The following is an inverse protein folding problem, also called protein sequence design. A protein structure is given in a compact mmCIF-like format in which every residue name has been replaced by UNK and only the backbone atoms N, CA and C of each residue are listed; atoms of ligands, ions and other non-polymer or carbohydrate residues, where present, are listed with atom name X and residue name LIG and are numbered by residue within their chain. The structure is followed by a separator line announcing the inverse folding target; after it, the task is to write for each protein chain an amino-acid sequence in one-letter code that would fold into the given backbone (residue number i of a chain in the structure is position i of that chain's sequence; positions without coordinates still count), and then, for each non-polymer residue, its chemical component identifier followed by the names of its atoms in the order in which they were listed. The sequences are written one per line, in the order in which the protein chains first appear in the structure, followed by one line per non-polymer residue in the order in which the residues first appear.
data_IF_185894196957
#
_entry.id   IF_185894196957
#
_cell.length_a   1.000
_cell.length_b   1.000
_cell.length_c   1.000
_cell.angle_alpha   90.00
_cell.angle_beta   90.00
_cell.angle_gamma   90.00
#
_symmetry.space_group_name_H-M   'P 1'
#
loop_
_entity.id
_entity.type
_entity.pdbx_description
1 polymer ?
#
# COMPACT_ATOMS: atom_id res chain seq x y z
N UNK A 1 -9.20 26.94 -31.15
CA UNK A 1 -9.12 25.47 -31.00
C UNK A 1 -8.03 24.74 -31.15
N UNK A 2 -6.56 25.10 -31.53
CA UNK A 2 -5.51 24.87 -30.99
C UNK A 2 -4.94 24.78 -29.67
N UNK A 3 -5.60 25.79 -28.90
CA UNK A 3 -5.11 25.99 -27.49
C UNK A 3 -5.86 24.68 -26.83
N UNK A 4 -6.91 24.37 -26.87
CA UNK A 4 -7.96 22.93 -26.62
C UNK A 4 -7.56 21.81 -26.31
N UNK A 5 -7.34 21.68 -27.88
CA UNK A 5 -6.29 20.18 -28.13
C UNK A 5 -4.82 20.31 -27.60
N UNK A 6 -4.29 21.27 -27.34
CA UNK A 6 -3.10 21.50 -26.78
C UNK A 6 -2.85 21.19 -25.21
N UNK A 7 -4.33 21.52 -24.32
CA UNK A 7 -4.58 21.56 -22.90
C UNK A 7 -4.87 19.68 -22.89
N UNK A 8 -5.97 19.65 -23.50
CA UNK A 8 -5.83 18.23 -23.63
C UNK A 8 -4.87 17.15 -23.74
N UNK A 9 -3.81 17.26 -24.25
CA UNK A 9 -2.84 17.00 -24.54
C UNK A 9 -2.18 16.60 -23.15
N UNK A 10 -1.59 17.93 -22.62
CA UNK A 10 -1.01 18.05 -20.96
C UNK A 10 -1.47 17.22 -20.75
N UNK A 11 -2.93 17.37 -20.04
CA UNK A 11 -3.31 15.89 -19.36
C UNK A 11 -3.27 15.01 -19.23
N UNK A 12 -3.49 14.62 -20.91
CA UNK A 12 -3.25 13.01 -20.75
C UNK A 12 -1.68 12.79 -20.57
N UNK A 13 -0.68 13.76 -20.70
CA UNK A 13 0.77 13.22 -20.43
C UNK A 13 0.58 13.81 -18.47
N UNK A 14 -0.31 14.32 -17.79
CA UNK A 14 -0.12 14.17 -16.29
C UNK A 14 -0.76 12.80 -15.99
N UNK A 15 -1.71 12.80 -16.32
CA UNK A 15 -2.49 11.26 -15.89
C UNK A 15 -1.38 10.45 -16.32
N UNK A 16 -0.74 9.88 -17.54
CA UNK A 16 0.26 8.89 -17.70
C UNK A 16 1.30 9.18 -16.32
N UNK A 17 2.26 9.97 -16.33
CA UNK A 17 2.98 10.19 -15.20
C UNK A 17 2.95 10.08 -14.00
N UNK A 18 1.07 10.28 -13.45
CA UNK A 18 0.75 9.52 -12.31
C UNK A 18 0.87 8.00 -12.11
N UNK A 19 -0.11 7.52 -13.43
CA UNK A 19 0.44 5.54 -13.62
C UNK A 19 1.69 5.48 -13.47
N UNK A 20 3.18 6.27 -13.67
CA UNK A 20 4.17 5.54 -13.60
C UNK A 20 4.83 5.50 -12.58
N UNK A 21 3.76 6.05 -11.41
CA UNK A 21 4.19 5.67 -10.01
C UNK A 21 4.80 3.98 -10.02
N UNK A 22 5.62 3.96 -9.20
CA UNK A 22 5.81 2.69 -8.91
C UNK A 22 4.93 1.70 -7.72
N UNK A 23 4.53 0.72 -8.65
CA UNK A 23 3.70 -0.49 -7.71
C UNK A 23 4.66 -0.71 -6.48
N UNK A 24 3.91 -0.64 -5.29
CA UNK A 24 5.07 -1.50 -4.56
C UNK A 24 5.20 -3.05 -4.44
N UNK A 25 5.88 -3.80 -4.25
CA UNK A 25 5.84 -5.48 -4.41
C UNK A 25 5.85 -5.91 -3.53
N UNK A 26 4.85 -7.42 -2.86
CA UNK A 26 5.10 -7.76 -1.82
C UNK A 26 5.86 -7.86 -1.05
N UNK A 27 7.05 -7.95 -1.45
CA UNK A 27 8.46 -8.15 -0.57
C UNK A 27 9.12 -6.96 -0.30
N UNK A 28 8.89 -6.06 -0.84
CA UNK A 28 8.98 -4.38 -0.29
C UNK A 28 7.82 -4.34 0.83
N UNK A 29 6.91 -4.30 0.92
CA UNK A 29 5.84 -4.20 1.63
C UNK A 29 5.76 -4.74 2.58
N UNK A 30 6.41 -6.23 2.60
CA UNK A 30 6.29 -7.43 3.87
C UNK A 30 8.42 -6.47 4.55
N UNK A 31 9.10 -6.34 3.90
CA UNK A 31 10.25 -5.52 4.40
C UNK A 31 9.82 -4.37 5.31
N UNK A 32 9.31 -3.49 4.74
CA UNK A 32 8.71 -2.02 5.27
C UNK A 32 7.92 -2.43 7.10
N UNK A 33 7.14 -3.73 6.67
CA UNK A 33 5.72 -4.10 7.57
C UNK A 33 6.81 -4.41 9.17
N UNK A 34 8.48 -5.33 8.39
CA UNK A 34 8.70 -5.69 9.47
C UNK A 34 9.03 -4.50 10.64
N UNK A 35 9.90 -3.46 9.17
CA UNK A 35 10.54 -2.26 9.79
C UNK A 35 9.70 -1.61 10.88
N UNK A 36 8.36 -1.61 10.42
CA UNK A 36 7.39 -0.93 11.21
C UNK A 36 7.17 -1.10 12.70
N UNK A 37 6.85 -2.94 12.53
CA UNK A 37 6.48 -3.52 14.09
C UNK A 37 7.87 -3.62 14.73
N UNK A 38 8.74 -3.46 14.31
CA UNK A 38 10.72 -3.49 15.04
C UNK A 38 10.66 -1.95 15.86
N UNK A 39 10.45 -1.26 14.98
CA UNK A 39 10.94 0.40 15.22
C UNK A 39 10.29 1.62 16.05
N UNK A 40 8.71 0.72 15.83
CA UNK A 40 7.33 1.92 16.09
C UNK A 40 8.12 3.37 15.01
N UNK A 41 8.40 3.43 14.26
CA UNK A 41 8.70 4.89 13.73
C UNK A 41 7.76 5.17 12.49
N UNK A 42 7.14 5.86 13.02
CA UNK A 42 6.07 6.93 12.65
C UNK A 42 6.03 6.74 11.04
N UNK A 43 7.20 7.51 10.74
CA UNK A 43 7.17 7.50 9.20
C UNK A 43 7.50 6.50 8.53
N UNK A 44 7.87 4.94 8.74
CA UNK A 44 7.27 3.92 7.79
C UNK A 44 6.31 3.52 8.04
N UNK A 45 5.49 3.43 9.29
CA UNK A 45 4.39 3.08 9.24
C UNK A 45 3.46 3.84 8.46
N UNK A 46 3.26 5.02 8.34
CA UNK A 46 2.43 6.18 7.29
C UNK A 46 2.67 5.57 5.79
N UNK A 47 4.36 5.68 5.24
CA UNK A 47 4.61 4.99 4.25
C UNK A 47 4.39 3.86 3.68
N UNK A 48 4.72 2.95 4.68
CA UNK A 48 3.30 0.82 4.56
C UNK A 48 2.24 1.37 4.14
N UNK A 49 1.01 2.23 5.02
CA UNK A 49 0.14 2.67 4.73
C UNK A 49 -0.14 2.45 3.65
N UNK A 50 0.13 3.88 2.96
CA UNK A 50 0.07 4.11 2.04
C UNK A 50 0.68 3.03 0.51
N UNK A 51 1.54 2.70 0.65
CA UNK A 51 2.21 1.88 -0.22
C UNK A 51 1.08 0.23 -0.30
N UNK A 52 0.71 -0.51 1.08
CA UNK A 52 -0.62 -1.07 0.80
C UNK A 52 -1.66 -1.10 -0.06
N UNK A 53 -2.19 0.50 0.42
CA UNK A 53 -2.97 0.95 -0.82
C UNK A 53 -3.47 0.72 -2.02
N UNK A 54 -1.46 1.47 -2.55
CA UNK A 54 -1.90 1.19 -3.65
C UNK A 54 -1.97 -0.70 -4.18
N UNK A 55 -0.96 -1.17 -3.65
CA UNK A 55 -1.22 -2.31 -4.02
C UNK A 55 -2.28 -2.73 -4.06
N UNK A 56 -3.18 -2.55 -2.99
CA UNK A 56 -4.55 -3.33 -3.03
C UNK A 56 -6.10 -2.24 -3.89
N UNK A 57 -5.54 -1.30 -4.56
CA UNK A 57 -6.02 -0.99 -5.97
C UNK A 57 -5.52 -1.85 -6.97
N UNK A 58 -4.21 -2.40 -7.31
CA UNK A 58 -4.12 -3.28 -8.42
C UNK A 58 -4.07 -4.54 -8.22
N UNK A 59 -4.07 -5.04 -6.83
CA UNK A 59 -4.83 -6.64 -6.96
C UNK A 59 -6.42 -6.84 -6.96
N UNK A 60 -6.98 -5.78 -6.36
CA UNK A 60 -8.27 -5.33 -6.77
C UNK A 60 -8.79 -5.31 -8.22
N UNK A 61 -8.43 -5.08 -9.06
CA UNK A 61 -8.33 -4.92 -10.81
C UNK A 61 -8.08 -6.18 -11.67
N UNK A 62 -7.01 -6.84 -10.54
CA UNK A 62 -6.80 -7.74 -10.96
C UNK A 62 -8.07 -9.21 -10.53
N UNK A 63 -8.74 -8.81 -10.15
CA UNK A 63 -9.39 -9.80 -9.18
C UNK A 63 -9.13 -10.67 -8.39
N UNK A 64 -7.86 -10.28 -7.49
CA UNK A 64 -7.22 -10.74 -6.49
C UNK A 64 -7.49 -10.57 -5.43
N UNK A 65 -8.66 -10.73 -4.86
CA UNK A 65 -9.42 -10.52 -3.95
C UNK A 65 -8.99 -11.54 -2.40
N UNK A 66 -8.51 -12.31 -2.16
CA UNK A 66 -8.00 -12.78 -0.92
C UNK A 66 -6.81 -12.07 -0.95
N UNK A 67 -6.15 -11.80 -1.63
CA UNK A 67 -4.87 -10.80 -1.69
C UNK A 67 -5.51 -9.58 -1.31
N UNK A 68 -5.69 -8.88 -1.78
CA UNK A 68 -6.43 -7.55 -1.70
C UNK A 68 -7.38 -7.30 -0.20
N UNK A 69 -7.98 -8.39 0.54
CA UNK A 69 -8.66 -8.99 2.02
C UNK A 69 -7.36 -9.08 2.91
N UNK A 70 -6.36 -9.60 2.65
CA UNK A 70 -5.11 -9.88 3.48
C UNK A 70 -4.29 -8.71 3.45
N UNK A 71 -4.09 -7.87 2.07
CA UNK A 71 -3.64 -6.75 2.73
C UNK A 71 -4.14 -5.31 3.13
N UNK A 72 -5.71 -5.35 2.66
CA UNK A 72 -6.62 -4.68 4.04
C UNK A 72 -6.85 -5.00 6.19
N UNK A 73 -6.78 -6.03 5.89
CA UNK A 73 -6.26 -6.62 7.28
C UNK A 73 -5.38 -6.36 7.89
N UNK A 74 -3.86 -6.59 6.78
CA UNK A 74 -2.59 -5.77 7.16
C UNK A 74 -2.57 -4.42 7.78
N UNK A 75 -3.05 -3.71 6.36
CA UNK A 75 -3.19 -1.77 6.99
C UNK A 75 -3.71 -1.72 8.15
N UNK A 76 -5.04 -2.21 8.01
CA UNK A 76 -5.96 -2.14 9.54
C UNK A 76 -5.20 -2.08 10.71
N UNK A 77 -3.84 -3.45 10.67
CA UNK A 77 -3.68 -4.12 12.14
C UNK A 77 -2.36 -3.22 12.17
N UNK A 78 -1.64 -2.32 11.24
CA UNK A 78 -0.44 -1.64 11.08
C UNK A 78 -1.26 0.14 11.33
N UNK A 79 -2.41 0.55 11.45
CA UNK A 79 -3.32 1.77 11.79
C UNK A 79 -3.60 1.71 12.91
N UNK A 80 -3.74 0.81 13.71
CA UNK A 80 -3.86 0.28 14.97
C UNK A 80 -3.20 0.44 15.63
N UNK A 81 -1.71 -0.53 15.40
CA UNK A 81 -0.44 0.04 15.99
C UNK A 81 0.22 1.39 16.20
N UNK A 82 -0.19 1.80 14.92
CA UNK A 82 0.03 3.06 15.09
C UNK A 82 0.03 4.52 15.77
N UNK A 83 -1.41 3.63 16.03
CA UNK A 83 -2.71 5.04 16.94
C UNK A 83 -2.27 4.87 18.22
N UNK A 84 -2.33 3.21 18.69
CA UNK A 84 -2.27 2.81 20.17
C UNK A 84 -0.68 2.08 20.73
N UNK A 85 -0.16 2.38 19.79
CA UNK A 85 1.14 2.45 20.02
C UNK A 85 1.86 0.85 21.09
N UNK A 86 1.43 0.19 21.74
CA UNK A 86 2.24 -0.81 22.28
C UNK A 86 1.74 -2.57 22.07
N UNK A 87 0.24 -2.60 22.07
CA UNK A 87 -0.37 -3.59 22.24
C UNK A 87 -0.96 -4.55 20.98
N UNK A 88 -0.27 -3.82 19.99
CA UNK A 88 -1.28 -4.17 18.07
C UNK A 88 0.17 -4.73 17.52
N UNK A 89 1.13 -3.93 17.91
CA UNK A 89 2.28 -4.73 16.46
C UNK A 89 2.57 -6.18 16.80
N UNK A 90 1.99 -7.05 17.65
CA UNK A 90 2.39 -8.98 17.41
C UNK A 90 0.78 -9.04 16.88
N UNK A 91 -0.44 -8.17 16.64
CA UNK A 91 -1.56 -8.25 15.37
C UNK A 91 -1.00 -8.24 13.98
N UNK A 92 0.03 -6.61 13.68
CA UNK A 92 0.16 -6.84 12.42
C UNK A 92 1.47 -7.95 12.08
N UNK A 93 1.63 -8.63 12.78
CA UNK A 93 2.77 -9.90 12.34
C UNK A 93 1.80 -10.84 12.52
N UNK A 94 1.03 -11.19 12.36
CA UNK A 94 -0.06 -12.20 12.54
C UNK A 94 -0.86 -12.10 11.30
N UNK A 95 -0.37 -11.11 10.36
CA UNK A 95 -1.05 -11.01 9.12
C UNK A 95 -0.03 -11.49 7.91
N UNK A 96 1.18 -11.42 8.58
CA UNK A 96 2.24 -11.63 7.62
C UNK A 96 2.30 -12.66 6.45
N UNK A 97 1.92 -13.91 7.56
CA UNK A 97 1.47 -14.99 6.46
C UNK A 97 0.30 -15.36 5.77
N UNK A 98 -0.74 -14.55 6.12
CA UNK A 98 -1.73 -14.63 4.67
C UNK A 98 -1.74 -13.63 4.13
N UNK A 99 -0.48 -12.28 3.67
CA UNK A 99 0.11 -11.75 2.75
C UNK A 99 0.92 -12.58 1.91
N UNK A 100 1.25 -13.32 2.71
CA UNK A 100 2.46 -14.13 1.78
C UNK A 100 1.37 -15.42 1.15
N UNK A 101 1.17 -15.77 1.68
CA UNK A 101 0.10 -16.88 1.38
C UNK A 101 -1.18 -16.35 0.31
N UNK A 102 -1.60 -15.27 0.35
CA UNK A 102 -2.75 -14.97 -0.52
C UNK A 102 -2.19 -13.69 -1.61
N UNK A 103 -0.82 -13.24 -1.66
CA UNK A 103 -0.53 -12.49 -2.76
C UNK A 103 0.70 -12.93 -3.27
#
# INVERSE_FOLDING_TARGET
MKCLAFLFLNFLLISNFVMAEKIPTKSKILKKTNGCIKDSQTQVCKELVSEIEKLQLVVFDQNRFKCQTSLLGLQSEIIEAYFFKNFLKKRASFMIPYVIKNC
#
